data_IF_588315142526
#
_entry.id   IF_588315142526
#
_cell.length_a   1.000
_cell.length_b   1.000
_cell.length_c   1.000
_cell.angle_alpha   90.00
_cell.angle_beta   90.00
_cell.angle_gamma   90.00
#
_symmetry.space_group_name_H-M   'P 1'
#
loop_
_entity.id
_entity.type
_entity.pdbx_description
1 polymer ?
#
# COMPACT_ATOMS: atom_id res chain seq x y z
N UNK A 1 50.69 38.02 11.19
CA UNK A 1 51.22 36.83 10.67
C UNK A 1 50.56 35.74 11.74
N UNK A 2 50.64 34.47 10.95
CA UNK A 2 49.36 33.38 11.95
C UNK A 2 48.44 33.49 11.35
N UNK A 3 47.91 32.74 10.24
CA UNK A 3 47.63 31.34 10.18
C UNK A 3 46.52 31.13 11.17
N UNK A 4 45.38 30.75 10.93
CA UNK A 4 44.52 29.03 11.72
C UNK A 4 43.56 28.53 10.23
N UNK A 5 44.41 27.42 10.04
CA UNK A 5 43.94 26.76 9.17
C UNK A 5 42.77 25.47 9.56
N UNK A 6 41.63 25.90 9.22
CA UNK A 6 40.91 24.95 10.16
C UNK A 6 40.58 24.11 8.78
N UNK A 7 40.98 22.62 8.91
CA UNK A 7 40.46 21.24 8.05
C UNK A 7 38.99 21.24 8.26
N UNK A 8 38.74 21.07 7.24
CA UNK A 8 36.95 20.43 6.82
C UNK A 8 37.80 19.07 6.47
N UNK A 9 36.72 17.82 7.47
CA UNK A 9 36.88 16.52 6.95
C UNK A 9 35.76 16.24 6.50
N UNK A 10 35.47 15.99 4.93
CA UNK A 10 34.62 16.04 4.43
C UNK A 10 34.03 14.31 5.04
N UNK A 11 33.64 13.58 5.62
CA UNK A 11 33.43 12.29 5.50
C UNK A 11 32.60 11.64 4.70
N UNK A 12 33.11 10.88 3.43
CA UNK A 12 32.42 10.92 2.77
C UNK A 12 31.72 9.29 3.26
N UNK A 13 30.11 9.48 3.47
CA UNK A 13 29.55 8.42 3.99
C UNK A 13 29.08 7.36 2.81
N UNK A 14 29.77 6.60 2.29
CA UNK A 14 29.39 5.66 0.93
C UNK A 14 28.08 4.61 1.28
N UNK A 15 26.97 4.93 1.16
CA UNK A 15 25.78 4.42 1.16
C UNK A 15 25.66 3.17 0.26
N UNK A 16 25.98 2.07 0.73
CA UNK A 16 25.89 0.69 -0.22
C UNK A 16 24.19 0.70 -0.21
N UNK A 17 23.58 0.76 -1.45
CA UNK A 17 22.45 0.63 -1.90
C UNK A 17 22.47 -1.15 -2.06
N UNK A 18 21.55 -2.02 -0.78
CA UNK A 18 20.92 -2.78 -1.27
C UNK A 18 20.03 -2.72 -1.67
N UNK A 19 19.03 -3.27 -3.01
CA UNK A 19 18.40 -3.08 -3.73
C UNK A 19 17.07 -3.01 -2.74
N UNK A 20 16.15 -2.21 -2.27
CA UNK A 20 15.49 -1.47 -1.41
C UNK A 20 14.68 -0.99 -2.73
N UNK A 21 13.43 -1.27 -3.23
CA UNK A 21 12.45 -0.24 -3.80
C UNK A 21 11.66 0.71 -2.87
N UNK A 22 12.54 1.85 -2.48
CA UNK A 22 11.85 2.33 -1.58
C UNK A 22 10.78 3.04 -2.16
N UNK A 23 9.39 3.09 -2.55
CA UNK A 23 8.70 3.21 -3.02
C UNK A 23 8.17 4.83 -2.60
N UNK A 24 7.31 5.69 -2.90
CA UNK A 24 7.03 7.20 -2.49
C UNK A 24 5.75 6.73 -1.93
N UNK A 25 5.85 7.32 -0.73
CA UNK A 25 3.83 7.24 -0.44
C UNK A 25 3.61 7.51 -1.29
N UNK A 26 2.17 6.75 -2.24
CA UNK A 26 1.10 7.42 -2.65
C UNK A 26 -0.25 7.05 -1.93
N UNK A 27 -0.87 7.75 -1.64
CA UNK A 27 -2.07 7.72 -1.20
C UNK A 27 -3.11 6.54 -1.50
N UNK A 28 -3.03 5.25 -1.15
CA UNK A 28 -3.83 3.89 -1.73
C UNK A 28 -5.54 4.33 -0.69
N UNK A 29 -6.36 4.90 -1.75
CA UNK A 29 -8.17 4.81 -1.48
C UNK A 29 -8.67 3.43 -2.04
N UNK A 30 -8.76 2.54 -0.48
CA UNK A 30 -9.65 1.52 -0.43
C UNK A 30 -10.65 1.82 0.13
N UNK A 31 -12.08 1.60 -0.57
CA UNK A 31 -13.60 1.88 -0.61
C UNK A 31 -14.33 0.81 -0.99
N UNK A 32 -15.52 0.67 -0.22
CA UNK A 32 -16.11 -0.65 -0.77
C UNK A 32 -17.16 0.02 -1.95
N UNK A 33 -16.97 1.13 -2.86
CA UNK A 33 -17.34 1.30 -3.91
C UNK A 33 -16.81 0.81 -4.92
N UNK A 34 -18.61 0.48 -5.58
CA UNK A 34 -18.58 -0.38 -7.05
C UNK A 34 -18.31 -1.98 -6.36
N UNK A 35 -18.24 -2.36 -5.03
CA UNK A 35 -18.42 -3.95 -4.94
C UNK A 35 -19.65 -4.58 -5.14
N UNK A 36 -19.43 -5.30 -5.77
CA UNK A 36 -20.81 -6.47 -6.74
C UNK A 36 -20.62 -5.97 -7.88
N UNK A 37 -20.68 -4.61 -8.43
CA UNK A 37 -20.73 -4.20 -9.55
C UNK A 37 -19.23 -3.99 -10.31
N UNK A 38 -18.59 -3.84 -10.02
CA UNK A 38 -17.12 -2.92 -10.84
C UNK A 38 -15.96 -3.82 -9.59
N UNK A 39 -16.11 -4.36 -8.20
CA UNK A 39 -15.04 -4.83 -8.32
C UNK A 39 -15.54 -6.13 -7.02
N UNK A 40 -14.85 -7.48 -7.30
CA UNK A 40 -15.12 -8.33 -5.99
C UNK A 40 -14.96 -8.00 -4.67
N UNK A 41 -15.59 -7.76 -3.78
CA UNK A 41 -14.93 -7.42 -2.32
C UNK A 41 -15.22 -8.58 -1.19
N UNK A 42 -14.21 -8.31 -0.66
CA UNK A 42 -14.74 -9.25 0.91
C UNK A 42 -13.95 -8.70 1.98
N UNK A 43 -14.83 -8.77 3.12
CA UNK A 43 -14.36 -7.68 4.16
C UNK A 43 -15.12 -8.42 5.33
N UNK A 44 -14.44 -8.47 6.84
CA UNK A 44 -14.71 -9.31 7.56
C UNK A 44 -14.50 -7.73 9.17
N UNK A 45 -15.74 -7.45 9.95
CA UNK A 45 -16.85 -8.34 10.00
C UNK A 45 -17.86 -8.13 8.25
N UNK A 46 -18.96 -8.68 8.51
CA UNK A 46 -19.88 -8.33 7.51
C UNK A 46 -20.00 -6.79 7.11
N UNK A 47 -19.93 -6.40 6.38
CA UNK A 47 -20.40 -4.72 6.00
C UNK A 47 -19.17 -3.86 6.87
N UNK A 48 -18.44 -4.00 6.42
CA UNK A 48 -17.03 -3.36 7.42
C UNK A 48 -16.88 -2.32 5.99
N UNK A 49 -16.97 -0.92 6.21
CA UNK A 49 -16.52 -0.11 5.57
C UNK A 49 -15.29 0.17 5.63
N UNK A 50 -14.22 -0.10 4.67
CA UNK A 50 -12.80 0.48 4.72
C UNK A 50 -12.04 1.69 4.66
N UNK A 51 -13.14 2.32 4.45
CA UNK A 51 -13.01 4.10 4.58
C UNK A 51 -13.26 4.99 5.98
N UNK A 52 -13.52 4.14 6.83
CA UNK A 52 -13.70 4.19 8.32
C UNK A 52 -11.82 4.26 8.32
N UNK A 53 -11.81 5.60 9.55
CA UNK A 53 -10.30 5.57 9.52
C UNK A 53 -9.38 4.77 10.92
N UNK A 54 -10.76 4.29 11.63
CA UNK A 54 -10.17 3.48 12.84
C UNK A 54 -10.95 2.19 12.79
N UNK A 55 -11.28 1.34 12.35
CA UNK A 55 -12.17 0.67 12.28
C UNK A 55 -11.15 -0.71 12.16
N UNK A 56 -11.73 -1.91 13.17
CA UNK A 56 -10.79 -3.12 12.72
C UNK A 56 -11.59 -3.62 11.40
N UNK A 57 -12.24 -3.24 10.61
CA UNK A 57 -12.38 -3.93 9.00
C UNK A 57 -11.34 -4.33 8.55
N UNK A 58 -11.55 -5.27 7.71
CA UNK A 58 -10.17 -6.00 7.16
C UNK A 58 -11.04 -6.44 5.46
N UNK A 59 -10.40 -5.71 5.24
CA UNK A 59 -11.30 -5.11 3.80
C UNK A 59 -10.31 -6.08 2.69
N UNK A 60 -10.77 -6.53 1.05
CA UNK A 60 -9.91 -6.53 0.07
C UNK A 60 -10.85 -6.88 -0.78
N UNK A 61 -10.55 -6.12 -2.13
CA UNK A 61 -11.08 -6.03 -3.45
C UNK A 61 -10.22 -6.57 -4.52
N UNK A 62 -10.85 -7.24 -5.44
CA UNK A 62 -10.45 -7.44 -7.19
C UNK A 62 -11.32 -6.56 -7.67
N UNK A 63 -10.26 -5.93 -9.27
CA UNK A 63 -11.34 -5.95 -10.60
C UNK A 63 -10.04 -6.23 -11.35
N UNK A 64 -10.37 -6.37 -12.60
CA UNK A 64 -9.52 -6.83 -13.81
C UNK A 64 -9.48 -5.12 -14.36
N UNK A 65 -8.79 -4.81 -14.71
CA UNK A 65 -7.97 -3.45 -15.46
C UNK A 65 -7.68 -3.92 -17.07
N UNK A 66 -8.64 -4.30 -17.87
CA UNK A 66 -9.08 -4.89 -19.22
C UNK A 66 -8.02 -3.79 -19.95
N UNK A 67 -7.74 -2.47 -19.95
CA UNK A 67 -6.79 -1.77 -21.07
C UNK A 67 -5.34 -2.10 -20.29
N UNK A 68 -4.70 -2.40 -18.81
CA UNK A 68 -3.91 -2.75 -18.50
C UNK A 68 -3.02 -4.02 -18.47
N UNK A 69 -4.22 -5.12 -18.90
CA UNK A 69 -4.33 -6.18 -18.89
C UNK A 69 -3.55 -7.51 -17.77
N UNK A 70 -4.05 -6.08 -16.32
CA UNK A 70 -3.98 -6.28 -15.26
C UNK A 70 -4.95 -6.80 -13.82
N UNK A 71 -4.89 -7.25 -12.53
CA UNK A 71 -5.72 -7.24 -11.79
C UNK A 71 -4.68 -6.11 -10.70
N UNK A 72 -6.20 -5.52 -10.18
CA UNK A 72 -5.87 -4.41 -9.64
C UNK A 72 -6.69 -4.89 -7.85
N UNK A 73 -5.93 -5.15 -6.88
CA UNK A 73 -5.87 -5.57 -5.34
C UNK A 73 -5.75 -4.50 -5.02
N UNK A 74 -6.68 -4.40 -3.98
CA UNK A 74 -6.72 -3.28 -2.36
C UNK A 74 -7.14 -4.01 -1.36
N UNK A 75 -6.39 -3.94 -0.55
CA UNK A 75 -6.28 -4.80 0.64
C UNK A 75 -6.27 -3.04 1.94
N UNK A 76 -6.91 -3.42 2.80
CA UNK A 76 -7.22 -2.68 3.84
C UNK A 76 -7.27 -3.31 5.51
N UNK A 77 -6.40 -3.10 6.29
CA UNK A 77 -6.20 -3.63 7.31
C UNK A 77 -5.62 -2.70 8.68
N UNK A 78 -6.62 -3.11 9.25
CA UNK A 78 -6.08 -2.62 11.15
C UNK A 78 -4.56 -3.48 11.16
N UNK A 79 -3.48 -2.75 11.42
CA UNK A 79 -2.02 -3.51 11.91
C UNK A 79 -1.52 -2.95 13.33
N UNK A 80 -1.03 -3.57 14.11
CA UNK A 80 -0.48 -3.12 15.07
C UNK A 80 0.89 -3.04 14.68
N UNK A 81 1.41 -2.46 15.63
CA UNK A 81 3.03 -1.76 15.39
C UNK A 81 3.95 -3.38 14.65
N UNK A 82 4.79 -3.34 13.48
CA UNK A 82 5.78 -4.33 13.19
C UNK A 82 4.65 -5.44 12.29
N UNK A 83 3.69 -5.13 12.25
CA UNK A 83 2.74 -5.60 11.21
C UNK A 83 2.33 -5.91 9.94
N UNK A 84 2.44 -6.39 9.10
CA UNK A 84 1.70 -5.93 7.33
C UNK A 84 0.64 -6.13 6.76
N UNK A 85 -0.08 -6.14 6.53
CA UNK A 85 -1.40 -6.52 5.33
C UNK A 85 -0.76 -7.27 4.05
N UNK A 86 -1.11 -8.20 3.71
CA UNK A 86 -1.32 -9.19 2.59
C UNK A 86 -2.13 -10.16 1.88
N UNK A 87 -2.16 -10.29 1.14
CA UNK A 87 -2.88 -11.40 0.25
C UNK A 87 -2.37 -12.40 -0.44
N UNK A 88 -2.92 -13.42 -0.09
CA UNK A 88 -2.62 -14.72 -0.80
C UNK A 88 -3.42 -15.28 -1.98
N UNK A 89 -2.76 -15.43 -2.82
CA UNK A 89 -3.61 -15.73 -4.12
C UNK A 89 -2.74 -17.23 -4.45
N UNK A 90 -4.13 -18.02 -4.45
CA UNK A 90 -3.66 -19.51 -5.30
C UNK A 90 -4.72 -19.96 -6.53
N UNK A 91 -3.40 -19.89 -7.38
CA UNK A 91 -4.08 -20.18 -8.62
C UNK A 91 -3.33 -21.84 -9.33
N UNK A 92 -3.88 -22.45 -9.83
CA UNK A 92 -3.48 -23.58 -10.21
C UNK A 92 -1.63 -23.93 -10.71
N UNK A 93 -0.93 -24.14 -9.66
CA UNK A 93 0.26 -24.93 -9.72
C UNK A 93 0.97 -23.13 -9.28
N UNK A 94 0.42 -22.67 -9.19
CA UNK A 94 1.56 -20.90 -8.03
C UNK A 94 0.84 -20.40 -6.66
N UNK A 95 1.02 -20.53 -6.29
CA UNK A 95 0.71 -19.48 -5.09
C UNK A 95 1.73 -18.47 -4.58
N UNK A 96 1.02 -17.49 -4.81
CA UNK A 96 1.87 -16.21 -5.26
C UNK A 96 0.91 -14.82 -3.49
N UNK A 97 1.98 -14.61 -2.74
CA UNK A 97 1.80 -13.40 -1.80
C UNK A 97 2.40 -12.42 -2.02
N UNK A 98 0.96 -11.62 -1.92
CA UNK A 98 1.24 -9.97 -2.11
C UNK A 98 1.25 -9.45 -0.60
N UNK A 99 2.36 -8.74 -0.08
CA UNK A 99 2.28 -7.86 1.23
C UNK A 99 2.70 -6.85 1.14
N UNK A 100 2.41 -6.21 1.52
CA UNK A 100 2.82 -4.46 2.08
C UNK A 100 3.04 -4.01 3.38
N UNK A 101 3.84 -3.08 3.78
CA UNK A 101 4.04 -2.54 4.98
C UNK A 101 4.64 -1.52 5.38
N UNK A 102 4.54 -0.88 6.11
CA UNK A 102 5.19 0.96 6.90
C UNK A 102 6.44 0.37 7.62
N UNK A 103 7.36 -0.13 7.06
CA UNK A 103 8.80 0.39 8.42
C UNK A 103 8.74 1.96 8.49
N UNK A 104 9.95 1.88 9.78
CA UNK A 104 10.72 3.02 9.81
C UNK A 104 11.44 3.82 8.47
N UNK A 105 12.11 3.19 7.81
CA UNK A 105 12.57 3.52 6.26
C UNK A 105 11.34 4.13 5.25
N UNK A 106 10.09 3.43 5.53
CA UNK A 106 9.14 3.95 4.61
C UNK A 106 8.73 3.04 3.90
N UNK A 107 7.57 2.80 3.41
CA UNK A 107 6.39 1.45 2.66
C UNK A 107 7.42 0.88 1.92
N UNK A 108 7.52 -0.73 2.04
CA UNK A 108 7.92 -1.65 2.04
C UNK A 108 6.75 -2.55 0.83
N UNK A 109 7.10 -3.31 0.16
CA UNK A 109 6.06 -4.64 -0.58
C UNK A 109 6.89 -5.54 -1.21
N UNK A 110 6.49 -6.82 -0.47
CA UNK A 110 6.98 -8.24 -1.35
C UNK A 110 6.05 -9.03 -2.39
N UNK A 111 6.66 -9.74 -3.61
CA UNK A 111 5.50 -10.79 -3.57
C UNK A 111 6.52 -12.07 -3.73
N UNK A 112 5.81 -12.89 -2.96
CA UNK A 112 6.52 -14.37 -2.91
C UNK A 112 5.69 -15.59 -3.75
N UNK A 113 6.61 -16.43 -3.91
CA UNK A 113 6.02 -17.74 -4.03
C UNK A 113 6.54 -18.56 -3.44
N UNK A 114 5.83 -19.23 -2.86
CA UNK A 114 5.98 -20.02 -1.45
C UNK A 114 6.88 -19.28 -0.74
N UNK A 115 7.99 -19.75 -0.45
CA UNK A 115 9.23 -18.85 0.78
C UNK A 115 9.78 -18.05 -0.33
N UNK A 116 9.88 -17.94 -1.93
CA UNK A 116 11.03 -17.27 -1.91
C UNK A 116 10.08 -15.71 -2.22
N UNK A 117 10.89 -14.56 -2.27
CA UNK A 117 10.73 -13.45 -2.67
C UNK A 117 10.97 -13.33 -4.23
N UNK A 118 10.18 -13.16 -5.16
CA UNK A 118 10.24 -12.85 -6.35
C UNK A 118 9.54 -11.55 -6.83
N UNK A 119 9.97 -10.36 -6.01
CA UNK A 119 9.06 -9.15 -6.42
C UNK A 119 10.03 -8.82 -7.44
N UNK A 120 8.90 -8.18 -8.78
CA UNK A 120 9.62 -8.02 -10.00
C UNK A 120 8.31 -6.62 -10.54
N UNK A 121 8.76 -5.59 -11.11
CA UNK A 121 8.05 -5.59 -11.95
C UNK A 121 7.25 -6.02 -13.35
N UNK A 122 7.78 -7.61 -13.55
CA UNK A 122 7.19 -8.54 -14.41
C UNK A 122 5.84 -8.87 -13.96
N UNK A 123 6.31 -8.78 -12.32
CA UNK A 123 4.70 -9.71 -11.20
C UNK A 123 3.65 -8.16 -11.03
N UNK A 124 4.29 -7.32 -10.37
CA UNK A 124 3.39 -6.26 -9.82
C UNK A 124 4.29 -4.74 -10.15
N UNK A 125 3.32 -4.09 -11.06
CA UNK A 125 3.58 -2.58 -10.64
C UNK A 125 2.43 -1.51 -10.21
N UNK A 126 3.28 -0.46 -10.00
CA UNK A 126 2.00 1.13 -9.54
C UNK A 126 1.53 0.43 -8.17
N UNK A 127 2.29 -0.10 -7.67
CA UNK A 127 2.33 -0.30 -5.66
C UNK A 127 1.48 1.04 -4.98
N UNK A 128 0.70 1.02 -4.70
CA UNK A 128 0.70 2.06 -3.31
C UNK A 128 0.27 1.71 -2.18
N UNK A 129 0.76 2.55 -0.64
CA UNK A 129 0.94 2.49 0.24
C UNK A 129 0.30 3.64 0.53
N UNK A 130 -0.11 3.18 2.06
CA UNK A 130 -0.78 4.31 3.35
C UNK A 130 -0.70 3.85 4.81
N UNK A 131 -0.45 4.38 5.66
CA UNK A 131 -0.80 4.08 7.10
C UNK A 131 -1.40 4.73 7.52
N UNK A 132 -2.35 5.59 7.92
CA UNK A 132 -3.23 6.46 8.66
C UNK A 132 -3.63 6.03 9.91
N UNK A 133 -3.59 6.27 11.01
CA UNK A 133 -3.99 5.55 11.96
C UNK A 133 -4.11 4.21 12.43
N UNK A 134 -2.53 3.62 12.50
CA UNK A 134 -2.65 1.92 12.27
C UNK A 134 -3.44 1.26 11.70
N UNK A 135 -4.53 2.10 10.28
CA UNK A 135 -4.79 1.12 9.12
C UNK A 135 -3.87 1.18 7.90
N UNK A 136 -3.66 0.28 7.44
CA UNK A 136 -2.72 -0.08 6.47
C UNK A 136 -4.01 -0.32 5.44
N UNK A 137 -3.22 0.68 4.09
CA UNK A 137 -4.08 0.26 2.89
C UNK A 137 -2.88 0.29 1.84
N UNK A 138 -3.26 -0.69 0.89
CA UNK A 138 -2.27 -1.18 -0.15
C UNK A 138 -2.87 -1.37 -1.17
N UNK A 139 -2.01 -1.15 -2.60
CA UNK A 139 -2.96 -1.55 -3.79
C UNK A 139 -2.10 -2.01 -4.67
N UNK A 140 -2.53 -3.40 -5.49
CA UNK A 140 -1.32 -3.79 -6.07
C UNK A 140 -1.94 -4.05 -7.58
N UNK A 141 -1.10 -3.45 -8.83
CA UNK A 141 -1.63 -4.07 -10.05
C UNK A 141 -0.35 -4.89 -10.61
N UNK A 142 -1.03 -6.12 -10.55
CA UNK A 142 -0.61 -7.82 -11.32
C UNK A 142 -0.85 -8.04 -12.18
N UNK A 143 0.56 -8.12 -12.60
CA UNK A 143 0.16 -8.43 -14.36
C UNK A 143 -0.48 -9.95 -14.57
N UNK A 144 -1.87 -10.18 -15.59
CA UNK A 144 -2.60 -10.93 -15.76
C UNK A 144 -1.75 -12.52 -15.99
N UNK A 145 -0.48 -11.99 -16.44
CA UNK A 145 0.12 -13.69 -16.84
C UNK A 145 0.82 -13.85 -16.18
N UNK A 146 0.58 -13.28 -14.32
CA UNK A 146 1.47 -13.97 -13.42
C UNK A 146 0.41 -15.17 -12.79
N UNK A 147 -1.04 -14.61 -13.33
CA UNK A 147 -2.55 -15.47 -12.78
C UNK A 147 -2.98 -16.09 -13.84
N UNK A 148 -2.90 -17.42 -13.95
CA UNK A 148 -3.58 -17.94 -15.08
C UNK A 148 -4.85 -18.38 -15.20
N UNK A 149 -5.72 -18.64 -13.95
CA UNK A 149 -6.81 -19.38 -13.95
C UNK A 149 -7.52 -19.02 -13.26
N UNK A 150 -8.11 -20.22 -11.96
CA UNK A 150 -8.63 -19.47 -11.28
C UNK A 150 -7.99 -19.08 -9.72
N UNK A 151 -8.63 -18.07 -9.41
CA UNK A 151 -8.11 -17.16 -7.97
C UNK A 151 -8.46 -17.52 -6.69
N UNK A 152 -7.82 -18.21 -5.45
CA UNK A 152 -8.35 -18.42 -4.03
C UNK A 152 -7.80 -16.77 -3.59
N UNK A 153 -8.07 -16.21 -3.27
CA UNK A 153 -8.22 -15.13 -2.08
C UNK A 153 -8.50 -15.30 -1.11
N UNK A 154 -7.00 -15.16 -0.46
CA UNK A 154 -7.14 -15.19 1.57
C UNK A 154 -6.38 -13.90 1.64
N UNK A 155 -7.00 -13.56 2.96
CA UNK A 155 -6.27 -12.07 3.58
C UNK A 155 -5.58 -12.80 4.85
N UNK A 156 -4.83 -12.04 5.14
CA UNK A 156 -3.70 -12.62 5.95
C UNK A 156 -3.08 -10.82 7.01
N UNK A 157 -2.75 -11.77 7.99
CA UNK A 157 -1.57 -10.63 8.92
C UNK A 157 -0.68 -11.14 8.80
N UNK A 158 0.62 -10.90 9.21
CA UNK A 158 1.84 -11.18 10.03
C UNK A 158 2.78 -10.45 10.46
N UNK A 159 3.98 -10.77 11.05
CA UNK A 159 5.34 -10.13 11.31
C UNK A 159 6.68 -10.33 10.36
N UNK A 160 7.42 -9.43 10.10
CA UNK A 160 8.16 -9.28 9.79
C UNK A 160 9.31 -10.02 10.65
N UNK A 161 10.50 -11.06 10.52
CA UNK A 161 11.03 -11.86 12.22
C UNK A 161 12.56 -11.17 11.99
N UNK A 162 12.98 -10.25 10.56
CA UNK A 162 14.02 -9.56 10.76
C UNK A 162 13.98 -7.96 10.11
N UNK A 163 14.51 -7.03 10.29
CA UNK A 163 14.63 -5.93 9.58
C UNK A 163 15.07 -5.94 8.05
N UNK A 164 14.78 -7.01 7.62
CA UNK A 164 15.39 -7.20 6.17
C UNK A 164 13.94 -8.25 6.10
N UNK A 165 13.79 -7.54 4.18
CA UNK A 165 12.39 -8.74 3.62
C UNK A 165 12.63 -10.34 3.64
N UNK A 166 13.34 -10.65 4.22
CA UNK A 166 13.99 -12.36 4.13
C UNK A 166 12.72 -13.21 4.29
N UNK A 167 12.12 -13.16 5.22
CA UNK A 167 11.26 -13.92 5.97
C UNK A 167 9.90 -13.16 5.90
N UNK A 168 8.55 -14.09 6.00
CA UNK A 168 7.47 -13.31 6.12
C UNK A 168 6.80 -14.58 6.58
N UNK A 169 5.93 -14.30 7.72
CA UNK A 169 5.21 -15.40 8.69
C UNK A 169 3.30 -15.09 8.75
N UNK A 170 3.12 -15.21 7.82
CA UNK A 170 1.45 -15.09 7.28
C UNK A 170 0.73 -15.73 7.81
N UNK A 171 -0.20 -15.27 8.77
CA UNK A 171 -1.10 -16.14 9.51
C UNK A 171 -2.99 -16.23 8.31
N UNK A 172 -2.72 -16.48 7.48
CA UNK A 172 -3.84 -17.25 6.80
C UNK A 172 -5.14 -17.03 7.74
N UNK A 173 -6.61 -16.16 7.23
CA UNK A 173 -7.88 -15.84 7.97
C UNK A 173 -8.77 -16.88 7.23
N UNK A 174 -9.42 -17.23 7.74
CA UNK A 174 -10.71 -18.47 7.68
C UNK A 174 -11.95 -18.40 6.03
N UNK A 175 -11.47 -16.75 6.10
CA UNK A 175 -12.45 -16.38 4.56
C UNK A 175 -11.83 -16.59 3.07
N UNK A 176 -12.13 -17.84 2.85
CA UNK A 176 -11.13 -17.74 1.50
C UNK A 176 -12.48 -17.58 0.31
N UNK A 177 -12.09 -16.37 -0.71
CA UNK A 177 -12.97 -16.55 -2.38
C UNK A 177 -11.99 -17.15 -3.41
N UNK A 178 -13.20 -18.02 -4.14
CA UNK A 178 -12.23 -18.51 -5.31
C UNK A 178 -13.09 -17.59 -6.39
N UNK A 179 -12.21 -17.56 -6.99
CA UNK A 179 -13.06 -16.60 -8.06
C UNK A 179 -12.45 -17.13 -9.57
N UNK A 180 -13.10 -17.56 -10.49
CA UNK A 180 -12.53 -17.35 -11.62
C UNK A 180 -12.09 -15.93 -12.87
N UNK A 181 -10.96 -15.82 -13.04
CA UNK A 181 -10.57 -14.38 -13.83
C UNK A 181 -11.20 -14.38 -14.67
N UNK A 182 -11.99 -15.19 -15.63
CA UNK A 182 -13.25 -14.28 -16.45
C UNK A 182 -14.32 -14.02 -15.69
N UNK A 183 -14.70 -14.32 -14.53
CA UNK A 183 -16.05 -13.76 -13.67
C UNK A 183 -15.42 -12.83 -12.76
N UNK A 184 -14.37 -11.95 -12.85
CA UNK A 184 -13.63 -10.58 -12.15
C UNK A 184 -14.27 -9.56 -12.82
N UNK A 185 -15.05 -8.63 -12.13
CA UNK A 185 -15.56 -7.26 -13.02
C UNK A 185 -14.34 -6.68 -13.83
N UNK A 186 -14.67 -5.87 -14.70
CA UNK A 186 -14.22 -5.05 -15.24
C UNK A 186 -13.93 -3.75 -15.09
N UNK A 187 -13.08 -2.82 -15.05
CA UNK A 187 -13.15 -1.51 -14.69
C UNK A 187 -11.91 -0.67 -15.75
N UNK A 188 -12.29 0.28 -16.29
CA UNK A 188 -11.96 1.28 -16.74
C UNK A 188 -11.21 2.18 -15.63
N UNK A 189 -9.46 2.35 -15.75
CA UNK A 189 -8.85 2.88 -14.49
C UNK A 189 -10.15 4.35 -14.44
N UNK A 190 -10.17 5.31 -15.05
CA UNK A 190 -11.13 6.33 -15.13
C UNK A 190 -12.11 6.01 -13.59
N UNK A 191 -12.39 5.19 -13.26
CA UNK A 191 -13.99 4.79 -12.48
C UNK A 191 -13.31 4.89 -10.91
N UNK A 192 -12.02 4.61 -11.15
CA UNK A 192 -11.65 5.04 -8.98
C UNK A 192 -11.06 5.81 -8.63
N UNK A 193 -10.87 7.22 -9.35
CA UNK A 193 -10.30 8.67 -9.06
C UNK A 193 -11.36 9.61 -9.48
N UNK A 194 -12.19 9.97 -8.75
CA UNK A 194 -12.49 11.00 -7.91
C UNK A 194 -13.55 11.06 -6.49
N UNK A 195 -13.03 10.47 -5.51
CA UNK A 195 -14.60 11.03 -4.15
C UNK A 195 -13.51 12.59 -4.16
N UNK A 196 -14.85 12.96 -4.22
CA UNK A 196 -14.33 14.49 -4.65
C UNK A 196 -13.93 15.36 -3.37
N UNK A 197 -12.92 16.57 -4.29
CA UNK A 197 -11.91 17.03 -3.09
C UNK A 197 -12.44 18.11 -2.72
N UNK A 198 -13.10 17.49 -1.62
CA UNK A 198 -13.68 18.58 -0.62
C UNK A 198 -12.46 19.44 -0.09
N UNK A 199 -12.17 20.44 -0.69
CA UNK A 199 -11.36 21.62 -0.31
C UNK A 199 -10.98 21.28 1.69
N UNK A 200 -9.94 20.82 1.97
CA UNK A 200 -9.28 20.79 3.04
C UNK A 200 -8.45 22.17 3.15
N UNK A 201 -9.30 23.01 3.49
CA UNK A 201 -8.53 24.32 3.70
C UNK A 201 -7.82 24.71 4.68
N UNK A 202 -6.74 24.73 4.45
CA UNK A 202 -4.97 24.52 4.79
C UNK A 202 -5.03 25.37 6.15
N UNK A 203 -5.12 24.74 7.39
CA UNK A 203 -4.61 26.06 8.40
C UNK A 203 -3.53 26.18 8.30
N UNK A 204 -2.62 25.60 7.92
CA UNK A 204 -1.04 26.57 7.86
C UNK A 204 -0.97 27.75 6.81
N UNK A 205 -2.05 28.88 6.14
CA UNK A 205 -2.15 29.55 5.26
C UNK A 205 -2.87 30.65 6.09
N UNK A 206 -3.44 30.35 7.21
CA UNK A 206 -4.47 31.27 8.49
C UNK A 206 -3.00 31.47 9.37
N UNK A 207 -1.92 30.32 9.95
CA UNK A 207 -0.78 30.70 10.55
C UNK A 207 -0.08 31.98 10.44
N UNK A 208 0.58 31.69 8.66
CA UNK A 208 1.00 32.82 7.94
C UNK A 208 0.67 34.25 7.70
N UNK A 209 -0.82 33.95 7.61
CA UNK A 209 -1.36 35.80 7.33
C UNK A 209 -1.36 36.35 8.88
N UNK A 210 -0.96 35.68 9.90
CA UNK A 210 -1.83 36.36 11.21
C UNK A 210 -0.30 36.42 11.90
N UNK A 211 0.99 35.89 11.67
CA UNK A 211 2.36 36.26 11.45
C UNK A 211 2.79 37.17 10.77
N UNK A 212 2.56 37.72 9.65
CA UNK A 212 2.45 39.00 8.84
C UNK A 212 1.73 40.04 9.74
N UNK A 213 0.45 39.98 10.22
CA UNK A 213 -0.14 41.16 10.92
C UNK A 213 0.57 41.38 12.07
N UNK A 214 1.03 40.59 12.77
CA UNK A 214 1.35 40.94 14.15
C UNK A 214 3.53 41.40 13.89
N UNK A 215 3.84 41.36 12.79
CA UNK A 215 4.93 42.21 12.94
C UNK A 215 5.13 43.30 11.91
N UNK A 216 3.97 43.35 11.13
CA UNK A 216 3.58 44.93 10.87
C UNK A 216 2.98 45.65 11.71
N UNK A 217 2.51 44.90 12.75
CA UNK A 217 1.89 46.31 14.04
C UNK A 217 2.66 46.52 15.30
N UNK A 218 4.27 45.87 14.79
CA UNK A 218 5.00 46.35 15.80
C UNK A 218 6.64 47.15 14.91
N UNK A 219 5.85 47.97 13.51
CA UNK A 219 6.80 48.20 13.13
C UNK A 219 6.47 49.84 12.91
N UNK A 220 5.25 50.37 13.61
CA UNK A 220 4.87 51.55 13.18
C UNK A 220 4.62 52.59 14.77
#
# INVERSE_FOLDING_TARGET
>A
MERGLILLSAVLMVSVALGQDLTPLTQAEVTRDGCGEHKTCMGSPAKCDPAEAQSPCMFSSLARLSEEKKLLFQVRQYVADGNYAGLYLTTEGKSLMFTCAILSTGFTHQVMSGNTVITSNEVVTGVRGSMIASVLRCEFRVNMTAVTSAVSVVMGTGTFTEDSPGVITFETMENTVSLEIPNIPTVKEDTMSSGASSLFHSHALSVVLTFLTMVAMHSA
#
